data_IF_669053423503
#
_entry.id   IF_669053423503
#
_cell.length_a   1.000
_cell.length_b   1.000
_cell.length_c   1.000
_cell.angle_alpha   90.00
_cell.angle_beta   90.00
_cell.angle_gamma   90.00
#
_symmetry.space_group_name_H-M   'P 1'
#
loop_
_entity.id
_entity.type
_entity.pdbx_description
1 polymer ?
#
# COMPACT_ATOMS: atom_id res chain seq x y z
N UNK A 1 9.95 -20.72 73.43
CA UNK A 1 10.57 -19.49 71.69
C UNK A 1 9.97 -20.29 70.81
N UNK A 2 9.51 -20.03 69.89
CA UNK A 2 9.48 -18.58 68.95
C UNK A 2 7.73 -17.90 69.63
N UNK A 3 7.85 -16.30 69.73
CA UNK A 3 6.49 -15.79 69.82
C UNK A 3 5.91 -15.07 68.61
N UNK A 4 4.43 -15.28 68.26
CA UNK A 4 3.48 -14.87 67.00
C UNK A 4 4.16 -13.31 66.77
N UNK A 5 4.44 -12.85 65.89
CA UNK A 5 4.26 -11.21 65.46
C UNK A 5 2.86 -11.14 65.05
N UNK A 6 2.11 -9.94 65.57
CA UNK A 6 0.98 -9.37 65.02
C UNK A 6 1.27 -8.47 64.33
N UNK A 7 0.46 -9.14 62.69
CA UNK A 7 0.09 -7.84 61.75
C UNK A 7 -0.38 -6.76 61.77
N UNK A 8 0.13 -5.11 61.33
CA UNK A 8 -0.43 -4.48 61.48
C UNK A 8 -1.06 -3.89 60.48
N UNK A 9 -2.48 -3.60 59.97
CA UNK A 9 -3.30 -3.20 59.17
C UNK A 9 -2.91 -2.08 58.53
N UNK A 10 -2.82 -1.67 57.03
CA UNK A 10 -2.25 -0.31 56.92
C UNK A 10 -3.58 0.42 56.61
N UNK A 11 -3.63 1.55 56.63
CA UNK A 11 -4.85 2.65 56.67
C UNK A 11 -5.02 3.09 55.25
N UNK A 12 -6.14 3.16 54.76
CA UNK A 12 -6.80 3.51 53.75
C UNK A 12 -6.44 4.82 52.98
N UNK A 13 -6.39 5.14 51.85
CA UNK A 13 -6.54 6.80 51.38
C UNK A 13 -7.57 7.31 51.39
N UNK A 14 -7.64 8.77 51.75
CA UNK A 14 -8.61 9.86 51.91
C UNK A 14 -9.28 9.93 50.54
N UNK A 15 -10.25 10.07 50.20
CA UNK A 15 -11.43 10.37 49.27
C UNK A 15 -11.25 12.09 49.17
N UNK A 16 -11.10 12.26 47.46
CA UNK A 16 -11.10 13.50 47.30
C UNK A 16 -12.58 14.69 46.78
N UNK A 17 -12.70 15.18 47.71
CA UNK A 17 -13.84 16.40 47.57
C UNK A 17 -13.83 16.79 46.61
N UNK A 18 -14.68 17.05 45.47
CA UNK A 18 -15.20 18.08 44.02
C UNK A 18 -14.55 19.94 44.18
N UNK A 19 -14.30 20.12 43.21
CA UNK A 19 -13.98 21.70 43.86
C UNK A 19 -14.86 22.89 43.04
N UNK A 20 -15.18 23.92 43.59
CA UNK A 20 -16.17 24.85 43.72
C UNK A 20 -15.64 25.75 42.51
N UNK A 21 -16.57 26.24 41.70
CA UNK A 21 -16.60 26.62 39.86
C UNK A 21 -16.38 28.16 40.69
N UNK A 22 -15.63 28.56 39.83
CA UNK A 22 -15.12 29.77 39.57
C UNK A 22 -16.39 31.15 39.02
N UNK A 23 -16.50 32.33 39.99
CA UNK A 23 -17.19 32.94 39.15
C UNK A 23 -16.71 33.64 38.27
N UNK A 24 -18.08 34.10 37.36
CA UNK A 24 -17.74 34.95 36.00
C UNK A 24 -18.45 36.47 36.32
N UNK A 25 -17.42 37.32 35.98
CA UNK A 25 -17.56 38.88 36.28
C UNK A 25 -18.27 39.48 35.58
N UNK A 26 -19.87 40.04 35.98
CA UNK A 26 -20.61 41.22 35.61
C UNK A 26 -20.35 42.11 35.42
N UNK A 27 -20.22 42.75 33.79
CA UNK A 27 -19.44 44.20 33.76
C UNK A 27 -21.03 44.76 33.87
N UNK A 28 -20.96 46.16 34.48
CA UNK A 28 -22.44 46.69 34.17
C UNK A 28 -22.89 47.75 33.28
N UNK A 29 -24.13 48.12 32.92
CA UNK A 29 -24.59 49.23 32.29
C UNK A 29 -24.46 50.49 32.36
N UNK A 30 -24.41 51.48 31.32
CA UNK A 30 -24.23 52.49 30.42
C UNK A 30 -23.90 54.11 31.39
N UNK A 31 -23.67 54.90 30.74
CA UNK A 31 -24.44 55.63 29.83
C UNK A 31 -24.51 55.75 28.40
N UNK A 32 -25.17 56.62 27.64
CA UNK A 32 -25.45 57.05 26.44
C UNK A 32 -25.00 58.61 26.49
N UNK A 33 -24.31 58.55 24.90
CA UNK A 33 -24.37 60.12 24.12
C UNK A 33 -23.94 59.69 22.90
N UNK A 34 -24.87 60.73 22.63
CA UNK A 34 -25.24 60.90 21.15
C UNK A 34 -24.64 62.06 20.62
N UNK A 35 -24.04 61.89 19.18
CA UNK A 35 -23.22 62.94 18.18
C UNK A 35 -23.40 62.29 17.71
N UNK A 36 -24.27 62.53 16.11
CA UNK A 36 -24.53 63.24 15.09
C UNK A 36 -23.39 62.84 14.10
N UNK A 37 -23.81 62.34 13.04
CA UNK A 37 -23.59 63.12 11.39
C UNK A 37 -22.41 62.78 10.59
N UNK A 38 -22.53 61.96 9.49
CA UNK A 38 -21.54 63.03 8.45
C UNK A 38 -20.75 62.15 7.52
N UNK A 39 -21.60 61.06 6.21
CA UNK A 39 -20.92 61.52 5.13
C UNK A 39 -19.94 60.47 4.46
N UNK A 40 -20.29 59.35 3.57
CA UNK A 40 -19.49 59.32 2.09
C UNK A 40 -18.28 58.89 2.02
N UNK A 41 -18.20 57.46 1.63
CA UNK A 41 -16.94 57.30 0.41
C UNK A 41 -16.06 57.59 0.04
N UNK A 42 -15.29 56.31 0.06
CA UNK A 42 -14.00 55.94 -1.38
C UNK A 42 -14.19 54.78 -1.31
N UNK A 43 -14.55 53.93 -2.15
CA UNK A 43 -13.72 52.48 -2.88
C UNK A 43 -12.53 53.17 -4.08
N UNK A 44 -11.55 52.39 -3.40
CA UNK A 44 -10.50 52.50 -4.01
C UNK A 44 -10.04 51.44 -4.36
N UNK A 45 -9.95 50.62 -5.32
CA UNK A 45 -9.60 49.25 -6.07
C UNK A 45 -8.29 49.52 -6.85
N UNK A 46 -6.87 48.76 -6.62
CA UNK A 46 -5.76 49.29 -7.15
C UNK A 46 -5.51 47.74 -7.21
N UNK A 47 -5.82 47.06 -8.78
CA UNK A 47 -5.49 46.08 -9.60
C UNK A 47 -4.28 46.44 -9.66
N UNK A 48 -2.96 45.78 -9.24
CA UNK A 48 -2.01 45.92 -10.23
C UNK A 48 -1.39 44.24 -10.63
N UNK A 49 -1.69 44.92 -11.79
CA UNK A 49 -1.46 43.42 -12.85
C UNK A 49 -0.18 43.59 -13.35
N UNK A 50 0.54 42.19 -12.86
CA UNK A 50 1.73 41.46 -12.61
C UNK A 50 1.86 41.08 -14.42
N UNK A 51 2.39 41.86 -15.77
CA UNK A 51 2.76 41.09 -16.99
C UNK A 51 4.09 40.34 -16.16
N UNK A 52 4.14 39.17 -16.53
CA UNK A 52 4.66 38.16 -16.72
C UNK A 52 5.36 37.38 -17.77
N UNK A 53 6.57 38.18 -18.66
CA UNK A 53 6.96 37.95 -19.66
C UNK A 53 7.05 35.97 -19.48
N UNK A 54 6.48 35.50 -20.89
CA UNK A 54 7.12 33.91 -20.63
C UNK A 54 7.69 33.69 -21.75
N UNK A 55 9.10 33.60 -21.25
CA UNK A 55 9.96 32.27 -22.65
C UNK A 55 9.65 31.13 -22.62
N UNK A 56 9.57 31.03 -24.09
CA UNK A 56 9.70 29.76 -24.16
C UNK A 56 10.69 28.09 -23.85
N UNK A 57 10.38 27.72 -22.45
CA UNK A 57 11.34 26.67 -22.05
C UNK A 57 10.44 25.65 -22.10
N UNK A 58 10.95 24.79 -22.84
CA UNK A 58 10.52 23.15 -22.67
C UNK A 58 10.07 22.61 -21.40
N UNK A 59 8.67 22.25 -20.79
CA UNK A 59 8.43 22.06 -19.86
C UNK A 59 7.18 21.01 -20.32
N UNK A 60 7.16 19.32 -20.53
CA UNK A 60 5.76 18.76 -20.72
C UNK A 60 4.63 19.15 -19.77
N UNK A 61 3.47 19.53 -20.09
CA UNK A 61 2.59 19.47 -19.24
C UNK A 61 2.39 18.25 -18.46
N UNK A 62 2.45 18.68 -17.19
CA UNK A 62 1.86 17.46 -16.29
C UNK A 62 0.72 17.89 -16.16
N UNK A 63 -0.28 17.13 -16.85
CA UNK A 63 -1.55 17.78 -17.07
C UNK A 63 -2.34 18.34 -15.86
N UNK A 64 -2.60 19.39 -15.69
CA UNK A 64 -3.68 19.19 -14.61
C UNK A 64 -4.52 18.84 -14.33
N UNK A 65 -4.63 18.26 -13.44
CA UNK A 65 -5.62 17.50 -12.82
C UNK A 65 -7.30 17.27 -13.06
N UNK A 66 -7.63 16.79 -14.20
CA UNK A 66 -8.88 16.97 -14.26
C UNK A 66 -9.90 16.89 -13.27
N UNK A 67 -10.22 18.32 -12.69
CA UNK A 67 -11.21 18.36 -11.49
C UNK A 67 -12.58 17.60 -11.85
N UNK A 68 -12.49 17.18 -12.80
CA UNK A 68 -14.01 16.08 -13.03
C UNK A 68 -13.45 14.47 -13.01
N UNK A 69 -12.63 14.27 -12.86
CA UNK A 69 -12.28 12.90 -12.73
C UNK A 69 -12.63 12.11 -11.07
N UNK A 70 -13.56 11.01 -11.60
CA UNK A 70 -14.59 10.48 -10.52
C UNK A 70 -13.95 9.54 -9.88
N UNK A 71 -12.88 8.74 -10.56
CA UNK A 71 -11.71 7.64 -9.56
C UNK A 71 -10.72 7.75 -10.42
N UNK A 72 -9.45 8.30 -9.58
CA UNK A 72 -7.94 8.34 -9.82
C UNK A 72 -7.46 7.19 -9.79
N UNK A 73 -6.50 6.35 -11.18
CA UNK A 73 -6.12 5.59 -11.09
C UNK A 73 -4.46 6.02 -10.80
N UNK A 74 -4.57 4.86 -9.93
CA UNK A 74 -2.71 5.37 -8.86
C UNK A 74 -1.93 4.10 -9.08
N UNK A 75 -0.83 4.67 -10.33
CA UNK A 75 0.28 3.69 -9.97
C UNK A 75 0.91 3.25 -9.09
N UNK A 76 2.18 2.23 -9.27
CA UNK A 76 3.16 2.13 -7.74
C UNK A 76 4.09 3.02 -7.38
N UNK A 77 4.58 3.73 -8.42
CA UNK A 77 5.33 4.35 -8.28
C UNK A 77 5.12 6.29 -8.07
N UNK A 78 3.35 6.40 -8.40
CA UNK A 78 3.29 7.68 -8.66
C UNK A 78 2.68 8.03 -7.54
N UNK A 79 3.16 8.96 -6.95
CA UNK A 79 3.01 10.31 -5.58
C UNK A 79 1.08 10.81 -5.91
N UNK A 80 0.83 10.93 -7.11
CA UNK A 80 -0.24 11.63 -7.45
C UNK A 80 -0.23 12.91 -6.92
N UNK A 81 -1.15 13.99 -7.44
CA UNK A 81 -1.37 15.26 -6.07
C UNK A 81 -1.41 15.65 -4.90
N UNK A 82 -1.04 16.88 -4.46
CA UNK A 82 -1.35 17.23 -3.24
C UNK A 82 -0.81 16.01 -2.03
N UNK A 83 0.66 15.49 -2.33
CA UNK A 83 0.51 14.63 -1.17
C UNK A 83 0.75 14.43 0.27
N UNK A 84 -0.06 13.92 1.19
CA UNK A 84 0.44 14.90 2.18
C UNK A 84 1.94 14.80 2.86
N UNK A 85 2.82 13.37 2.45
CA UNK A 85 4.29 13.26 2.99
C UNK A 85 4.89 13.32 1.49
N UNK A 86 6.54 13.25 1.46
CA UNK A 86 7.49 12.46 0.98
C UNK A 86 7.39 11.33 1.15
N UNK A 87 7.82 10.07 0.61
CA UNK A 87 7.59 9.13 0.20
C UNK A 87 8.21 8.25 1.35
N UNK A 88 7.39 7.14 1.76
CA UNK A 88 8.14 6.33 2.86
C UNK A 88 7.66 4.96 2.62
N UNK A 89 7.63 4.99 1.50
CA UNK A 89 7.53 2.87 1.07
C UNK A 89 9.18 3.00 0.23
N UNK A 90 9.64 1.95 1.61
CA UNK A 90 11.31 1.07 1.02
C UNK A 90 11.82 0.89 -0.17
N UNK A 91 12.26 0.69 -0.78
CA UNK A 91 12.76 0.24 -1.81
C UNK A 91 12.71 -1.30 -2.19
N UNK A 92 13.80 -1.33 -0.64
CA UNK A 92 13.33 -3.35 -0.17
C UNK A 92 12.52 -3.78 -0.26
N UNK A 93 11.31 -3.15 0.02
CA UNK A 93 10.52 -3.94 0.48
C UNK A 93 8.98 -3.67 -0.69
N UNK A 94 10.10 -3.24 -1.64
CA UNK A 94 8.68 -3.06 -2.93
C UNK A 94 8.24 -4.43 -3.66
N UNK A 95 7.58 -4.55 -4.55
CA UNK A 95 7.25 -5.60 -5.71
C UNK A 95 8.00 -4.97 -6.39
N UNK A 96 8.64 -5.91 -7.94
CA UNK A 96 9.39 -5.42 -8.89
C UNK A 96 8.30 -4.67 -9.68
N UNK A 97 8.92 -3.98 -9.99
CA UNK A 97 8.28 -2.40 -10.87
C UNK A 97 7.72 -3.25 -12.02
N UNK A 98 5.87 -3.46 -11.89
CA UNK A 98 4.90 -3.51 -13.00
C UNK A 98 5.47 -2.48 -13.95
N UNK A 99 5.27 -3.04 -15.71
CA UNK A 99 5.69 -2.08 -17.15
C UNK A 99 5.02 -0.81 -16.76
N UNK A 100 5.82 0.42 -16.47
CA UNK A 100 4.79 1.98 -16.66
C UNK A 100 4.15 1.97 -18.15
N UNK A 101 3.36 1.01 -19.08
CA UNK A 101 2.55 1.30 -19.74
C UNK A 101 1.40 2.18 -19.35
N UNK A 102 1.00 3.38 -19.54
CA UNK A 102 -0.14 3.92 -19.35
C UNK A 102 -1.05 3.68 -20.53
N UNK A 103 -2.16 2.92 -20.24
CA UNK A 103 -2.85 2.13 -20.73
C UNK A 103 -4.50 2.99 -20.53
N UNK A 104 -5.21 3.43 -21.26
CA UNK A 104 -6.38 3.77 -21.16
C UNK A 104 -7.25 2.68 -20.78
N UNK A 105 -8.50 2.73 -19.63
CA UNK A 105 -8.83 1.96 -19.10
C UNK A 105 -10.16 1.28 -20.61
N UNK A 106 -10.23 -0.05 -20.65
CA UNK A 106 -11.32 -0.95 -21.62
C UNK A 106 -13.06 -0.24 -21.06
N UNK A 107 -13.29 0.25 -20.48
CA UNK A 107 -14.66 0.56 -19.66
C UNK A 107 -15.10 1.42 -18.63
N UNK A 108 -15.84 2.25 -18.42
CA UNK A 108 -16.26 3.31 -17.58
C UNK A 108 -15.71 2.43 -16.26
N UNK A 109 -15.61 3.97 -14.88
CA UNK A 109 -15.71 3.21 -13.82
C UNK A 109 -16.89 2.87 -13.22
N UNK A 110 -17.31 1.64 -12.33
CA UNK A 110 -18.22 1.18 -11.55
C UNK A 110 -18.50 2.24 -10.54
N UNK A 111 -19.33 2.85 -11.04
CA UNK A 111 -20.11 3.77 -9.59
C UNK A 111 -20.42 3.54 -8.09
N UNK A 112 -21.05 2.29 -8.21
CA UNK A 112 -20.81 1.67 -7.22
C UNK A 112 -19.65 0.69 -6.30
N UNK A 113 -19.16 0.74 -4.69
CA UNK A 113 -18.13 0.25 -4.93
C UNK A 113 -18.72 -1.26 -4.65
N UNK A 114 -20.15 -1.72 -4.30
CA UNK A 114 -20.47 -2.98 -4.39
C UNK A 114 -20.35 -3.77 -5.46
N UNK A 115 -20.27 -3.06 -6.65
CA UNK A 115 -19.94 -4.03 -7.92
C UNK A 115 -18.55 -4.96 -7.72
N UNK A 116 -17.84 -4.71 -7.08
CA UNK A 116 -16.23 -4.44 -6.53
C UNK A 116 -16.17 -6.00 -5.66
N UNK A 117 -15.32 -6.93 -6.21
CA UNK A 117 -15.13 -8.43 -5.10
C UNK A 117 -15.09 -7.47 -3.74
N UNK A 118 -16.07 -8.07 -3.04
CA UNK A 118 -15.34 -7.10 -1.41
C UNK A 118 -14.48 -8.85 -0.49
N UNK A 119 -13.71 -8.00 -0.20
CA UNK A 119 -12.64 -9.20 0.57
C UNK A 119 -12.52 -8.83 1.78
N UNK A 120 -12.46 -9.90 3.23
CA UNK A 120 -12.18 -9.55 4.59
C UNK A 120 -10.73 -8.98 4.39
N UNK A 121 -10.29 -8.22 4.90
CA UNK A 121 -8.83 -7.79 5.31
C UNK A 121 -7.91 -8.99 6.02
N UNK A 122 -8.60 -9.57 6.94
CA UNK A 122 -7.89 -11.23 7.59
C UNK A 122 -7.25 -12.55 6.09
N UNK A 123 -8.45 -12.48 4.83
CA UNK A 123 -7.90 -13.14 3.96
C UNK A 123 -6.32 -13.50 3.93
N UNK A 124 -5.87 -14.69 4.01
CA UNK A 124 -4.61 -15.02 4.40
C UNK A 124 -4.51 -15.10 2.53
N UNK A 125 -3.33 -14.18 2.15
CA UNK A 125 -2.62 -13.78 0.99
C UNK A 125 -3.46 -12.90 0.05
N UNK A 126 -4.43 -11.81 0.71
CA UNK A 126 -4.84 -10.49 0.66
C UNK A 126 -3.56 -9.61 0.18
N UNK A 127 -2.88 -10.05 1.26
CA UNK A 127 -1.35 -8.92 1.27
C UNK A 127 -0.05 -10.22 0.48
N UNK A 128 1.03 -9.46 -0.26
CA UNK A 128 2.12 -9.55 -0.33
C UNK A 128 2.95 -8.51 0.58
N UNK A 129 3.99 -9.26 0.69
CA UNK A 129 5.34 -8.50 1.26
C UNK A 129 6.70 -9.24 0.44
N UNK A 130 7.92 -8.56 1.60
CA UNK A 130 8.95 -9.29 1.65
C UNK A 130 9.39 -9.33 2.62
N UNK A 131 9.86 -10.40 3.02
CA UNK A 131 9.70 -11.40 4.35
C UNK A 131 10.94 -10.79 5.48
N UNK A 132 10.61 -10.28 6.45
CA UNK A 132 11.70 -9.73 7.61
C UNK A 132 11.65 -7.98 7.06
N UNK A 133 11.23 -8.05 5.82
CA UNK A 133 11.32 -6.15 5.72
C UNK A 133 10.22 -5.21 5.31
N UNK A 134 10.01 -4.28 5.78
CA UNK A 134 8.97 -3.75 5.73
C UNK A 134 8.70 -2.89 4.52
N UNK A 135 7.73 -2.75 3.62
CA UNK A 135 7.47 -2.49 2.70
C UNK A 135 6.97 -0.61 2.84
N UNK A 136 6.76 0.17 4.14
CA UNK A 136 6.71 1.26 4.75
C UNK A 136 7.78 1.50 5.39
N UNK A 137 8.09 2.59 6.03
CA UNK A 137 8.85 3.48 7.08
C UNK A 137 8.10 4.10 7.68
N UNK A 138 7.76 3.41 8.92
CA UNK A 138 6.33 4.11 9.70
C UNK A 138 6.96 5.34 10.64
N UNK A 139 8.28 5.18 11.25
CA UNK A 139 8.85 6.01 11.83
C UNK A 139 9.17 7.54 11.04
N UNK A 140 9.42 7.53 9.58
CA UNK A 140 9.41 8.44 8.92
C UNK A 140 8.30 8.47 8.23
N UNK A 141 7.06 8.13 8.29
CA UNK A 141 5.83 8.82 8.01
C UNK A 141 5.42 9.59 9.35
N UNK A 142 5.99 9.12 10.54
CA UNK A 142 5.82 9.57 12.12
C UNK A 142 6.37 11.16 11.66
N UNK A 143 7.52 11.18 11.52
CA UNK A 143 8.23 11.94 11.39
C UNK A 143 7.95 13.23 10.69
N UNK A 144 7.62 12.59 9.13
CA UNK A 144 6.64 13.62 8.20
C UNK A 144 5.90 14.52 8.54
N UNK A 145 4.56 13.74 9.32
CA UNK A 145 3.47 14.86 10.19
C UNK A 145 4.05 15.06 11.34
N UNK A 146 4.81 14.69 11.98
CA UNK A 146 4.85 15.83 12.96
C UNK A 146 6.09 17.11 12.75
N UNK A 147 6.27 17.11 11.45
CA UNK A 147 6.61 18.27 10.97
C UNK A 147 5.94 19.22 10.67
N UNK A 148 4.57 18.90 10.29
CA UNK A 148 3.50 19.97 9.99
C UNK A 148 2.50 19.71 10.74
N UNK A 149 2.21 20.45 11.50
CA UNK A 149 0.79 20.43 12.71
C UNK A 149 -0.29 20.28 11.38
N UNK A 150 -0.48 21.42 10.88
CA UNK A 150 -1.70 21.50 9.63
C UNK A 150 -2.08 19.98 8.91
N UNK A 151 -0.94 19.65 8.67
CA UNK A 151 -0.92 18.01 7.76
C UNK A 151 -1.37 16.96 8.87
N UNK A 152 -0.94 17.00 10.23
CA UNK A 152 -1.00 15.91 11.84
C UNK A 152 -2.45 16.25 11.87
N UNK A 153 -3.06 17.52 11.84
CA UNK A 153 -4.44 17.65 12.36
C UNK A 153 -5.15 17.11 11.17
N UNK A 154 -5.22 17.37 10.12
CA UNK A 154 -6.14 17.08 8.97
C UNK A 154 -5.90 15.11 8.59
N UNK A 155 -4.85 14.82 8.98
CA UNK A 155 -4.33 13.45 9.10
C UNK A 155 -5.18 12.79 10.02
N UNK A 156 -4.85 13.25 11.32
CA UNK A 156 -5.54 12.35 12.37
C UNK A 156 -7.64 13.01 12.57
N UNK A 157 -7.64 13.53 12.10
CA UNK A 157 -9.10 14.09 11.49
C UNK A 157 -9.70 13.28 10.64
N UNK A 158 -9.22 13.08 9.93
CA UNK A 158 -9.25 11.83 8.37
C UNK A 158 -9.37 10.41 9.11
N UNK A 159 -8.67 10.35 9.90
CA UNK A 159 -8.99 8.34 10.56
C UNK A 159 -9.48 8.66 11.31
N UNK A 160 -9.62 9.80 12.75
CA UNK A 160 -10.53 9.53 13.51
C UNK A 160 -10.22 9.16 14.65
N UNK A 161 -8.64 9.47 14.63
CA UNK A 161 -7.43 9.19 15.70
C UNK A 161 -7.54 10.59 16.48
N UNK A 162 -7.22 10.55 17.37
CA UNK A 162 -6.77 11.76 18.55
C UNK A 162 -5.46 12.53 18.12
N UNK A 163 -4.92 13.51 17.63
CA UNK A 163 -3.86 14.21 17.30
C UNK A 163 -2.65 14.06 18.19
N UNK A 164 -2.88 13.42 19.49
CA UNK A 164 -1.51 13.02 19.80
C UNK A 164 -1.37 11.87 20.44
N UNK A 165 -2.64 10.86 20.16
CA UNK A 165 -1.89 9.48 19.57
C UNK A 165 -1.66 8.93 18.15
N UNK A 166 -1.85 10.02 17.45
CA UNK A 166 -1.33 9.67 16.21
C UNK A 166 0.39 8.70 16.04
N UNK A 167 0.84 9.19 16.56
CA UNK A 167 2.32 8.36 16.16
C UNK A 167 2.24 6.87 17.03
N UNK A 168 1.80 6.75 18.10
CA UNK A 168 0.95 5.58 18.41
C UNK A 168 0.14 5.01 17.43
N UNK A 169 -1.08 5.63 16.77
CA UNK A 169 -1.91 4.54 16.06
C UNK A 169 -0.93 4.06 14.57
N UNK A 170 0.17 5.14 14.12
CA UNK A 170 0.84 4.43 13.21
C UNK A 170 1.86 3.54 13.45
N UNK A 171 2.36 3.45 14.63
CA UNK A 171 2.83 2.05 15.43
C UNK A 171 2.26 0.99 15.10
N UNK A 172 1.01 0.91 15.21
CA UNK A 172 0.41 -0.34 15.34
C UNK A 172 -0.26 -0.89 14.10
N UNK A 173 -0.09 0.14 12.71
CA UNK A 173 -0.20 -0.50 11.66
C UNK A 173 0.58 -1.45 10.92
N UNK A 174 0.34 -2.20 10.22
CA UNK A 174 1.10 -3.04 9.60
C UNK A 174 1.49 -2.74 8.11
N UNK A 175 2.63 -2.86 7.98
CA UNK A 175 2.99 -2.71 6.13
C UNK A 175 3.50 -3.50 5.59
N UNK A 176 2.63 -3.78 4.29
CA UNK A 176 2.37 -4.90 2.87
C UNK A 176 2.51 -3.78 1.69
N UNK A 177 2.10 -4.97 1.00
CA UNK A 177 2.00 -4.59 -0.38
C UNK A 177 0.83 -5.28 -1.03
N UNK A 178 -0.11 -4.80 -1.88
CA UNK A 178 -2.07 -5.33 -2.26
C UNK A 178 -1.31 -5.92 -3.62
N UNK A 179 -1.95 -7.28 -3.09
CA UNK A 179 -1.55 -8.06 -4.13
C UNK A 179 -2.96 -7.77 -5.49
N UNK A 180 -3.81 -7.00 -5.43
CA UNK A 180 -4.51 -6.80 -6.51
C UNK A 180 -4.91 -5.18 -6.46
N UNK A 181 -5.48 -4.97 -7.78
CA UNK A 181 -5.60 -3.51 -7.78
C UNK A 181 -7.06 -3.02 -6.55
N UNK A 182 -7.00 -2.08 -6.12
CA UNK A 182 -7.71 -2.01 -4.54
C UNK A 182 -8.67 -0.42 -4.31
N UNK A 183 -9.92 -0.29 -4.64
CA UNK A 183 -10.39 0.28 -4.71
C UNK A 183 -10.59 1.15 -3.38
N UNK A 184 -10.70 2.47 -2.95
CA UNK A 184 -10.83 3.07 -1.90
C UNK A 184 -10.59 4.64 -1.93
N UNK A 185 -11.23 5.20 -0.81
CA UNK A 185 -10.93 6.80 -0.57
C UNK A 185 -9.42 7.20 -0.33
N UNK A 186 -8.76 7.98 -1.42
CA UNK A 186 -7.61 8.44 -1.12
C UNK A 186 -7.71 9.82 -0.51
N UNK A 187 -6.95 10.29 0.27
CA UNK A 187 -7.08 11.92 0.72
C UNK A 187 -6.14 12.73 0.32
N UNK A 188 -5.62 13.93 -0.85
CA UNK A 188 -5.23 14.51 -0.67
C UNK A 188 -4.58 15.64 0.33
N UNK A 189 -3.77 16.78 0.42
CA UNK A 189 -3.45 17.49 1.47
C UNK A 189 -3.38 19.27 1.00
N UNK A 190 -4.53 19.93 0.50
CA UNK A 190 -4.66 21.15 -0.03
C UNK A 190 -5.28 22.14 0.75
N UNK A 191 -5.29 23.67 0.57
CA UNK A 191 -5.76 24.26 1.83
C UNK A 191 -5.69 24.43 3.37
N UNK A 192 -4.77 23.59 3.36
CA UNK A 192 -5.11 23.11 5.29
C UNK A 192 -5.87 21.96 5.38
N UNK A 193 -6.22 21.31 4.48
CA UNK A 193 -7.55 20.30 4.84
C UNK A 193 -7.23 18.85 3.96
N UNK A 194 -7.37 17.61 4.40
CA UNK A 194 -7.65 16.38 3.82
C UNK A 194 -8.60 16.47 2.52
N UNK A 195 -8.25 16.51 1.24
CA UNK A 195 -9.08 16.28 0.20
C UNK A 195 -9.55 14.82 -0.22
N UNK A 196 -11.09 14.86 -0.13
CA UNK A 196 -10.81 13.25 -0.42
C UNK A 196 -11.19 13.34 -2.46
N UNK A 197 -10.73 11.76 -2.60
CA UNK A 197 -11.13 11.54 -3.94
C UNK A 197 -11.01 9.85 -4.19
N UNK A 198 -12.02 9.39 -4.89
CA UNK A 198 -12.03 7.83 -5.50
C UNK A 198 -10.79 7.34 -5.80
N UNK A 199 -10.06 6.65 -5.33
CA UNK A 199 -8.97 6.22 -6.28
C UNK A 199 -9.30 4.77 -6.02
N UNK A 200 -8.52 4.05 -7.43
CA UNK A 200 -7.90 2.47 -7.53
C UNK A 200 -6.51 2.93 -7.55
N UNK A 201 -5.92 1.78 -6.07
CA UNK A 201 -4.50 1.40 -5.84
C UNK A 201 -4.21 0.22 -6.83
N UNK A 202 -2.71 0.55 -7.85
CA UNK A 202 -2.37 -0.42 -8.72
C UNK A 202 -2.05 -1.85 -7.25
N UNK A 203 -1.97 -2.69 -7.82
CA UNK A 203 -1.29 -3.94 -6.96
C UNK A 203 0.14 -3.53 -7.14
N UNK A 204 0.77 -4.37 -6.12
CA UNK A 204 2.34 -3.84 -5.62
C UNK A 204 2.28 -2.64 -5.27
N UNK A 205 1.75 -1.58 -5.12
CA UNK A 205 0.98 -0.65 -3.84
C UNK A 205 2.08 -0.95 -2.49
N UNK A 206 2.90 -0.17 -2.17
CA UNK A 206 3.09 -0.11 -0.62
C UNK A 206 2.02 0.79 0.46
N UNK A 207 1.42 -0.05 1.36
CA UNK A 207 0.82 0.28 2.27
C UNK A 207 0.84 -0.01 3.70
N UNK A 208 -0.37 0.78 4.62
CA UNK A 208 -0.11 0.61 6.02
C UNK A 208 -1.47 0.18 6.56
N UNK A 209 -1.88 -1.31 7.04
CA UNK A 209 -2.42 -1.32 7.50
C UNK A 209 -3.43 -1.79 8.79
N UNK A 210 -4.43 -1.28 9.36
CA UNK A 210 -4.73 -1.45 10.73
C UNK A 210 -4.90 -3.24 11.06
N UNK A 211 -5.10 -3.38 12.80
CA UNK A 211 -5.67 -4.42 13.43
C UNK A 211 -6.77 -5.13 12.50
N UNK A 212 -7.74 -4.97 11.68
CA UNK A 212 -8.70 -5.08 10.51
C UNK A 212 -8.20 -5.16 9.00
N UNK A 213 -7.03 -5.48 9.57
CA UNK A 213 -6.47 -5.43 7.82
C UNK A 213 -6.78 -5.05 6.99
N UNK A 214 -7.39 -3.51 7.35
CA UNK A 214 -8.22 -2.60 6.23
C UNK A 214 -6.78 -1.29 5.86
N UNK A 215 -6.60 -0.84 4.44
CA UNK A 215 -5.60 0.11 4.22
C UNK A 215 -5.65 1.58 4.70
N UNK A 216 -5.29 1.96 5.48
CA UNK A 216 -5.01 3.60 6.69
C UNK A 216 -4.22 3.91 6.04
N UNK A 217 -3.07 3.70 5.09
CA UNK A 217 -1.86 5.15 4.38
C UNK A 217 -1.51 4.24 3.07
N UNK A 218 -1.35 4.97 2.01
CA UNK A 218 -0.64 4.80 1.20
C UNK A 218 0.81 5.34 0.82
N UNK A 219 1.62 4.41 0.97
CA UNK A 219 3.46 4.91 1.56
C UNK A 219 3.61 5.74 0.75
N UNK A 220 3.09 5.77 -0.75
CA UNK A 220 4.26 6.88 -2.10
C UNK A 220 4.00 8.06 -1.59
N UNK A 221 2.88 8.57 -0.87
CA UNK A 221 2.27 9.86 -0.82
C UNK A 221 2.04 10.19 0.70
N UNK A 222 2.06 9.37 1.25
CA UNK A 222 1.81 9.48 2.94
C UNK A 222 0.12 9.67 3.17
N UNK A 223 -0.47 9.73 2.24
CA UNK A 223 -2.16 9.85 2.14
C UNK A 223 -2.68 8.69 3.58
N UNK A 224 -3.54 9.47 4.01
CA UNK A 224 -4.79 8.89 4.69
C UNK A 224 -5.30 8.09 4.04
N UNK A 225 -6.35 6.61 4.30
CA UNK A 225 -7.11 5.92 3.17
C UNK A 225 -7.96 6.02 3.80
N UNK A 226 -8.97 5.85 3.69
CA UNK A 226 -10.62 5.48 3.85
C UNK A 226 -11.30 5.01 3.11
N UNK A 227 -12.57 4.17 3.64
CA UNK A 227 -13.49 3.23 2.86
C UNK A 227 -13.81 4.10 1.55
N UNK A 228 -14.13 3.02 0.29
CA UNK A 228 -14.06 3.48 -0.77
C UNK A 228 -16.10 4.12 -0.76
N UNK A 229 -16.36 5.05 -1.49
CA UNK A 229 -17.72 5.70 -1.25
C UNK A 229 -17.95 5.75 -3.19
N UNK A 230 -19.69 5.86 -2.86
CA UNK A 230 -20.37 5.97 -4.07
C UNK A 230 -19.77 7.09 -5.12
N UNK A 231 -19.56 6.88 -6.56
CA UNK A 231 -19.48 7.81 -7.31
C UNK A 231 -20.40 8.85 -7.52
N UNK A 232 -20.80 10.03 -7.89
CA UNK A 232 -21.40 11.06 -7.79
C UNK A 232 -22.34 11.76 -9.09
N UNK A 233 -21.50 11.02 -10.07
CA UNK A 233 -21.75 11.11 -11.74
C UNK A 233 -20.55 11.36 -12.62
N UNK A 234 -20.72 11.28 -13.98
CA UNK A 234 -20.03 11.45 -14.91
C UNK A 234 -18.28 10.81 -14.70
N UNK A 235 -18.82 9.13 -14.77
CA UNK A 235 -17.87 8.46 -14.83
C UNK A 235 -16.66 7.93 -15.28
N UNK A 236 -15.32 8.82 -15.29
CA UNK A 236 -14.25 9.17 -15.49
C UNK A 236 -12.94 9.03 -15.10
N UNK A 237 -12.52 8.06 -15.70
CA UNK A 237 -11.12 7.85 -14.75
C UNK A 237 -10.45 9.01 -14.89
N UNK A 238 -9.65 9.45 -13.74
CA UNK A 238 -8.19 9.99 -13.75
C UNK A 238 -6.67 9.55 -13.24
N UNK A 239 -6.07 10.50 -13.63
CA UNK A 239 -4.70 10.03 -13.06
C UNK A 239 -3.94 9.05 -14.27
N UNK A 240 -3.31 7.75 -14.09
CA UNK A 240 -2.61 7.15 -14.84
C UNK A 240 -2.95 5.80 -14.65
N UNK A 241 -3.46 5.35 -15.84
CA UNK A 241 -4.05 3.66 -16.29
C UNK A 241 -2.51 3.35 -15.73
N UNK A 242 -2.69 1.63 -15.88
CA UNK A 242 -1.76 0.74 -16.76
C UNK A 242 -2.35 -0.43 -16.99
N UNK A 243 -1.29 -1.17 -17.96
CA UNK A 243 -1.87 -2.26 -18.43
C UNK A 243 -2.66 -3.41 -17.72
N UNK A 244 -3.47 -4.32 -17.73
CA UNK A 244 -4.14 -5.04 -17.35
C UNK A 244 -4.92 -4.48 -16.38
N UNK A 245 -5.39 -3.11 -15.73
CA UNK A 245 -6.06 -2.94 -15.05
C UNK A 245 -7.60 -3.26 -15.65
N UNK A 246 -8.42 -3.66 -14.45
CA UNK A 246 -9.73 -4.41 -14.99
C UNK A 246 -10.61 -3.95 -13.64
N UNK A 247 -11.63 -3.16 -14.13
CA UNK A 247 -12.71 -2.86 -13.12
C UNK A 247 -13.49 -4.03 -12.55
N UNK A 248 -13.66 -4.78 -12.99
CA UNK A 248 -14.12 -6.51 -12.29
C UNK A 248 -13.12 -7.45 -11.57
N UNK A 249 -12.25 -6.84 -11.96
CA UNK A 249 -10.77 -7.48 -10.99
C UNK A 249 -10.80 -6.92 -9.93
N UNK A 250 -10.93 -5.51 -9.71
CA UNK A 250 -10.48 -4.20 -8.60
C UNK A 250 -11.71 -4.80 -7.87
N UNK A 251 -10.62 -5.14 -6.22
CA UNK A 251 -11.20 -5.03 -4.93
C UNK A 251 -11.89 -4.56 -3.98
N UNK A 252 -12.22 -4.12 -2.95
CA UNK A 252 -12.74 -3.58 -1.50
C UNK A 252 -12.47 -4.26 -0.94
N UNK A 253 -11.40 -3.73 -0.08
CA UNK A 253 -11.02 -4.36 1.68
C UNK A 253 -12.11 -4.03 2.37
N UNK A 254 -12.73 -5.00 3.37
CA UNK A 254 -13.98 -4.96 4.46
C UNK A 254 -12.81 -4.99 5.57
N UNK A 255 -13.22 -4.85 6.68
CA UNK A 255 -12.77 -4.73 7.87
C UNK A 255 -12.85 -6.16 8.07
N UNK A 256 -11.95 -7.29 9.12
CA UNK A 256 -11.96 -8.28 9.52
C UNK A 256 -13.29 -8.62 10.60
N UNK A 257 -13.73 -9.42 10.87
CA UNK A 257 -14.73 -9.62 11.74
C UNK A 257 -13.95 -9.40 13.24
N UNK A 258 -13.03 -9.80 13.30
CA UNK A 258 -12.05 -9.57 14.80
C UNK A 258 -10.41 -9.44 14.79
N UNK A 259 -10.07 -8.77 15.72
CA UNK A 259 -8.77 -7.86 15.35
C UNK A 259 -7.51 -9.06 15.04
N UNK A 260 -6.79 -8.75 15.00
CA UNK A 260 -6.33 -9.28 14.01
C UNK A 260 -4.91 -9.17 14.88
N UNK A 261 -3.89 -10.87 15.17
CA UNK A 261 -2.77 -11.04 15.90
C UNK A 261 -1.61 -10.60 14.92
N UNK A 262 -1.97 -11.33 13.83
CA UNK A 262 -0.52 -11.21 12.49
C UNK A 262 -1.85 -11.45 10.98
N UNK A 263 -1.12 -11.12 10.18
CA UNK A 263 -1.34 -10.96 8.41
C UNK A 263 -0.88 -12.13 8.11
N UNK A 264 -1.15 -13.45 7.39
CA UNK A 264 -1.02 -14.26 6.68
C UNK A 264 -0.16 -13.66 4.97
N UNK A 265 1.18 -13.30 4.72
CA UNK A 265 1.53 -12.72 3.61
C UNK A 265 2.20 -13.48 2.99
N UNK A 266 2.02 -13.49 1.29
CA UNK A 266 2.92 -13.84 0.17
C UNK A 266 4.23 -13.20 0.00
N UNK A 267 4.92 -13.77 -0.05
CA UNK A 267 6.20 -13.15 -0.21
C UNK A 267 6.86 -12.67 -1.88
N UNK A 268 6.85 -11.47 -2.35
CA UNK A 268 6.99 -11.17 -3.40
C UNK A 268 8.17 -11.64 -4.13
N UNK A 269 8.90 -12.47 -3.76
CA UNK A 269 10.59 -12.82 -4.52
C UNK A 269 10.51 -14.06 -4.62
N UNK A 270 9.56 -14.16 -3.47
CA UNK A 270 9.71 -15.93 -3.23
C UNK A 270 8.73 -17.05 -3.72
N UNK A 271 7.31 -16.46 -3.65
CA UNK A 271 6.35 -16.65 -3.46
C UNK A 271 5.91 -17.88 -2.54
N UNK A 272 6.81 -17.97 -1.51
CA UNK A 272 6.74 -18.97 0.33
C UNK A 272 5.52 -17.71 0.59
N UNK A 273 5.12 -18.40 1.57
CA UNK A 273 4.22 -17.90 2.89
C UNK A 273 4.86 -17.48 4.17
N UNK A 274 4.49 -16.27 4.79
CA UNK A 274 5.15 -15.96 6.09
C UNK A 274 3.73 -14.97 7.09
N UNK A 275 3.73 -15.57 8.26
CA UNK A 275 2.96 -14.44 8.93
C UNK A 275 3.93 -13.57 9.58
N UNK A 276 3.49 -12.02 9.38
CA UNK A 276 3.73 -10.82 10.35
C UNK A 276 2.79 -10.32 11.17
N UNK A 277 2.86 -10.28 12.65
CA UNK A 277 2.59 -9.83 13.75
C UNK A 277 1.99 -8.66 13.03
N UNK A 278 0.51 -8.29 13.50
CA UNK A 278 0.51 -6.88 13.67
C UNK A 278 1.28 -5.52 14.01
N UNK A 279 1.64 -4.63 13.84
CA UNK A 279 2.48 -3.20 14.27
C UNK A 279 4.07 -3.88 14.24
N UNK A 280 4.33 -4.94 13.26
CA UNK A 280 5.57 -5.94 13.38
C UNK A 280 6.59 -4.76 13.24
N UNK A 281 7.54 -4.66 13.80
CA UNK A 281 9.33 -4.12 13.37
C UNK A 281 9.55 -5.30 12.07
N UNK A 282 10.73 -4.83 11.07
CA UNK A 282 11.33 -5.55 10.56
C UNK A 282 11.81 -6.85 11.38
N UNK A 283 12.07 -8.43 10.81
CA UNK A 283 12.74 -8.98 11.47
C UNK A 283 12.07 -10.11 12.07
N UNK A 284 10.53 -9.71 13.04
CA UNK A 284 9.63 -10.52 13.30
C UNK A 284 8.34 -11.37 12.62
N UNK A 285 8.95 -11.34 11.24
CA UNK A 285 8.17 -12.52 10.43
C UNK A 285 8.57 -14.28 10.66
N UNK A 286 7.44 -14.47 11.11
CA UNK A 286 7.24 -16.32 10.63
C UNK A 286 7.23 -17.03 9.68
N UNK A 287 8.11 -17.56 9.13
CA UNK A 287 8.27 -18.64 8.06
C UNK A 287 7.02 -19.86 8.29
N UNK A 288 5.99 -19.93 7.18
CA UNK A 288 4.58 -20.56 7.07
C UNK A 288 5.14 -21.43 5.82
N UNK A 289 5.44 -23.20 6.15
CA UNK A 289 5.65 -24.06 5.51
C UNK A 289 4.79 -24.33 4.52
N UNK A 290 3.29 -24.00 4.35
CA UNK A 290 2.01 -24.04 3.53
C UNK A 290 1.20 -23.19 3.40
N UNK A 291 1.14 -22.95 2.29
CA UNK A 291 -0.26 -22.27 2.16
C UNK A 291 -1.64 -22.98 3.02
N UNK A 292 -1.91 -21.43 3.13
CA UNK A 292 -3.41 -22.07 4.19
C UNK A 292 -4.38 -22.45 2.74
N UNK A 293 -5.37 -23.16 3.06
CA UNK A 293 -6.69 -23.86 2.00
C UNK A 293 -7.35 -23.00 1.64
N UNK A 294 -8.24 -22.04 1.99
CA UNK A 294 -8.94 -20.71 2.04
C UNK A 294 -8.11 -19.52 1.54
N UNK A 295 -7.25 -19.36 0.89
CA UNK A 295 -6.34 -18.17 0.75
C UNK A 295 -7.07 -17.43 -0.42
N UNK A 296 -6.65 -16.17 -0.36
CA UNK A 296 -6.92 -15.20 -1.67
C UNK A 296 -6.15 -15.11 -2.84
N UNK A 297 -6.90 -15.58 -4.04
CA UNK A 297 -6.02 -15.80 -5.38
C UNK A 297 -6.20 -14.96 -5.88
N UNK A 298 -5.43 -13.87 -6.19
CA UNK A 298 -5.48 -12.42 -7.07
C UNK A 298 -6.16 -12.84 -8.63
N UNK A 299 -6.84 -12.04 -8.97
CA UNK A 299 -7.70 -12.57 -10.18
C UNK A 299 -6.33 -12.36 -11.54
N UNK A 300 -5.76 -13.43 -12.13
CA UNK A 300 -5.00 -13.55 -12.66
C UNK A 300 -4.81 -12.61 -13.99
N UNK A 301 -3.89 -11.91 -14.46
CA UNK A 301 -3.69 -11.26 -15.76
C UNK A 301 -4.54 -11.71 -17.55
N UNK A 302 -4.07 -13.00 -17.47
CA UNK A 302 -3.89 -14.09 -18.12
C UNK A 302 -5.28 -14.50 -18.10
N UNK A 303 -6.30 -14.72 -19.28
CA UNK A 303 -7.97 -15.03 -19.35
C UNK A 303 -7.87 -16.80 -20.36
N UNK A 304 -6.59 -17.41 -20.34
CA UNK A 304 -6.24 -18.41 -20.38
C UNK A 304 -7.05 -19.54 -19.65
N UNK A 305 -8.16 -19.75 -19.64
CA UNK A 305 -8.79 -20.72 -18.96
C UNK A 305 -8.41 -21.88 -20.12
N UNK A 306 -7.03 -22.65 -19.59
CA UNK A 306 -7.03 -24.00 -20.30
C UNK A 306 -8.24 -24.88 -20.27
N UNK A 307 -9.21 -25.05 -20.74
CA UNK A 307 -10.07 -26.16 -19.97
C UNK A 307 -8.73 -27.56 -19.71
N UNK A 308 -8.62 -28.34 -18.29
CA UNK A 308 -7.64 -28.93 -18.38
C UNK A 308 -8.99 -30.10 -18.28
N UNK A 309 -9.17 -30.57 -19.30
CA UNK A 309 -10.01 -32.21 -19.45
C UNK A 309 -8.95 -32.83 -18.78
N UNK A 310 -9.53 -33.42 -18.10
CA UNK A 310 -8.78 -34.58 -17.46
C UNK A 310 -9.90 -35.86 -18.18
N UNK A 311 -8.90 -37.02 -18.63
CA UNK A 311 -9.48 -38.43 -19.22
C UNK A 311 -10.17 -38.65 -18.16
N UNK A 312 -11.38 -38.94 -17.92
CA UNK A 312 -12.28 -39.89 -17.32
C UNK A 312 -11.92 -41.50 -17.87
N UNK A 313 -11.00 -41.73 -17.75
CA UNK A 313 -11.53 -43.18 -17.60
C UNK A 313 -12.64 -44.26 -17.33
N UNK A 314 -13.63 -45.05 -18.34
CA UNK A 314 -13.91 -46.13 -17.65
C UNK A 314 -14.08 -47.19 -18.51
N UNK A 315 -13.94 -48.37 -18.09
CA UNK A 315 -13.69 -49.63 -18.76
C UNK A 315 -14.61 -50.36 -19.13
N UNK A 316 -14.25 -50.90 -20.65
CA UNK A 316 -15.54 -52.17 -21.21
C UNK A 316 -16.30 -51.68 -22.25
N UNK A 317 -16.87 -52.74 -23.45
CA UNK A 317 -16.66 -54.16 -23.18
C UNK A 317 -15.98 -54.28 -24.37
N UNK A 318 -15.44 -55.74 -24.30
CA UNK A 318 -15.52 -56.94 -24.76
C UNK A 318 -15.90 -56.74 -26.09
N UNK A 319 -15.55 -57.54 -27.78
CA UNK A 319 -15.33 -58.20 -28.98
C UNK A 319 -14.58 -59.13 -29.32
N UNK A 320 -14.96 -60.31 -30.13
CA UNK A 320 -13.91 -61.16 -30.42
C UNK A 320 -13.78 -60.76 -31.57
N UNK A 321 -12.39 -61.75 -32.77
CA UNK A 321 -11.68 -61.69 -33.29
C UNK A 321 -12.35 -61.92 -34.67
N UNK A 322 -11.82 -62.59 -35.61
CA UNK A 322 -10.10 -63.24 -35.83
C UNK A 322 -9.15 -63.36 -37.10
N UNK A 323 -8.35 -63.97 -36.89
CA UNK A 323 -7.74 -63.59 -38.50
C UNK A 323 -6.63 -62.85 -39.17
N UNK A 324 -5.63 -63.18 -39.54
CA UNK A 324 -4.77 -64.18 -40.01
C UNK A 324 -3.21 -63.41 -40.65
N UNK A 325 -2.13 -64.11 -40.31
CA UNK A 325 -0.75 -63.74 -40.73
C UNK A 325 -0.75 -64.13 -42.02
N UNK A 326 0.86 -64.43 -42.33
CA UNK A 326 2.20 -63.83 -42.26
C UNK A 326 3.11 -62.62 -43.24
N UNK A 327 3.87 -62.21 -42.96
CA UNK A 327 4.76 -61.70 -43.57
C UNK A 327 6.26 -61.23 -43.10
N UNK A 328 7.19 -62.01 -43.66
CA UNK A 328 8.75 -62.00 -42.75
C UNK A 328 9.25 -60.97 -44.13
N UNK A 329 9.89 -60.22 -44.28
CA UNK A 329 11.47 -59.70 -45.14
C UNK A 329 12.26 -58.75 -44.47
N UNK A 330 13.62 -58.34 -43.81
CA UNK A 330 14.70 -58.60 -44.24
C UNK A 330 15.07 -56.71 -44.92
N UNK A 331 16.10 -56.66 -43.77
CA UNK A 331 16.90 -55.72 -44.18
C UNK A 331 18.21 -55.24 -43.12
N UNK A 332 18.89 -55.84 -42.58
CA UNK A 332 20.02 -55.24 -42.28
C UNK A 332 21.47 -55.43 -43.07
N UNK A 333 22.76 -54.91 -42.43
CA UNK A 333 22.67 -53.58 -41.08
C UNK A 333 24.07 -53.27 -41.88
N UNK A 334 24.67 -51.85 -41.42
CA UNK A 334 25.84 -51.52 -41.29
C UNK A 334 26.46 -50.67 -40.45
N UNK A 335 27.28 -51.11 -39.50
CA UNK A 335 28.25 -51.10 -38.78
C UNK A 335 29.41 -49.53 -38.77
N UNK A 336 29.46 -49.38 -37.08
CA UNK A 336 29.96 -48.22 -36.49
C UNK A 336 31.49 -48.93 -36.37
N UNK A 337 32.27 -48.18 -35.83
CA UNK A 337 33.01 -47.00 -35.31
C UNK A 337 34.34 -46.19 -35.41
N UNK A 338 34.88 -45.53 -34.64
CA UNK A 338 35.26 -44.62 -33.86
C UNK A 338 36.30 -43.72 -33.76
N UNK A 339 36.29 -42.48 -33.36
CA UNK A 339 37.51 -41.50 -32.57
C UNK A 339 38.73 -41.17 -33.33
N UNK A 340 39.40 -40.50 -32.48
CA UNK A 340 39.38 -39.29 -31.82
C UNK A 340 40.55 -37.96 -31.74
N UNK A 341 40.60 -37.19 -31.16
CA UNK A 341 41.72 -36.20 -30.51
C UNK A 341 42.07 -35.12 -31.21
N UNK A 342 42.52 -34.02 -30.75
CA UNK A 342 43.00 -33.53 -29.56
C UNK A 342 44.09 -31.96 -29.51
N UNK A 343 44.80 -30.79 -28.71
CA UNK A 343 45.40 -30.38 -28.41
C UNK A 343 44.70 -29.33 -28.76
N UNK A 344 45.09 -28.25 -26.97
CA UNK A 344 46.05 -27.44 -26.40
C UNK A 344 46.64 -26.84 -27.29
N UNK A 345 46.77 -25.62 -26.48
CA UNK A 345 47.88 -24.89 -26.34
C UNK A 345 47.57 -23.49 -25.14
N UNK A 346 48.66 -22.85 -24.70
CA UNK A 346 48.37 -22.32 -23.09
C UNK A 346 49.84 -21.42 -23.24
N UNK A 347 49.40 -20.11 -22.95
CA UNK A 347 50.53 -19.04 -22.63
C UNK A 347 49.84 -18.03 -21.52
N UNK A 348 49.49 -17.74 -20.35
CA UNK A 348 50.80 -17.09 -19.76
C UNK A 348 50.87 -15.60 -19.61
N UNK A 349 50.92 -14.91 -18.67
CA UNK A 349 51.49 -13.72 -18.24
C UNK A 349 51.13 -13.18 -17.02
N UNK A 350 51.56 -13.72 -15.75
CA UNK A 350 52.41 -12.67 -14.49
C UNK A 350 51.44 -12.45 -13.74
N UNK A 351 52.27 -12.40 -12.42
CA UNK A 351 52.06 -11.85 -10.70
C UNK A 351 52.54 -10.78 -10.61
N UNK A 352 51.87 -9.95 -10.13
CA UNK A 352 53.04 -8.44 -9.85
C UNK A 352 52.35 -8.49 -7.94
N UNK A 353 53.33 -9.05 -6.83
CA UNK A 353 52.89 -8.26 -5.29
C UNK A 353 53.91 -7.67 -4.74
N UNK A 354 53.64 -6.59 -3.88
CA UNK A 354 53.57 -5.88 -2.91
C UNK A 354 53.25 -4.46 -2.64
N UNK A 355 52.85 -4.52 -1.56
CA UNK A 355 52.66 -2.96 -1.55
C UNK A 355 51.92 -2.44 -0.14
N UNK A 356 52.29 -3.23 1.52
CA UNK A 356 51.65 -2.80 2.34
C UNK A 356 52.79 -1.40 2.89
N UNK A 357 51.24 -0.35 3.12
CA UNK A 357 52.07 0.59 3.84
C UNK A 357 50.92 1.47 4.84
N UNK A 358 51.35 1.35 6.43
CA UNK A 358 50.62 2.01 7.22
C UNK A 358 50.93 3.14 7.65
N UNK A 359 50.14 4.25 8.06
CA UNK A 359 49.75 5.77 7.81
C UNK A 359 48.88 6.15 9.02
N UNK A 360 49.12 6.20 10.07
CA UNK A 360 48.71 6.91 11.10
C UNK A 360 49.11 8.23 11.11
N UNK A 361 48.39 9.61 10.88
CA UNK A 361 48.79 10.27 11.63
C UNK A 361 47.60 12.05 11.62
N UNK A 362 47.65 12.75 12.59
CA UNK A 362 46.26 13.78 12.95
C UNK A 362 46.31 15.24 12.14
N UNK A 363 45.25 15.13 11.87
CA UNK A 363 44.86 17.06 12.01
C UNK A 363 43.02 17.01 12.19
#
# INVERSE_FOLDING_TARGET
MPRLRSARRAPLPPRRAPRPARPTPRLSRLPRSAHLAGAAAAVLALSVTAASCALPGQGGSASAADAAAELVLQPVADRGHDPFTPSTATPDGAAPSPSRTAAPPDSPPPAEPSRHQSVPGGKAGLYGGVRNVASCDVDKQIAFLGRDADKQAAFARTLRVDEGDLPGFLRELTSVLLRSDTRLTGHGFAHREASPFQSVLQAGTAVMVDDKGVPRVRCASGSPLTAPEKLSGNDRYGGTGWRGYRPSRTVVVTPAQQALSRLVIVDVNTDLWFERPVGARPGEDRKLPQPPRDHFNPPSPSGSHSPSTEPTGSPGPTTEGPSEGPGTESGEPSTAPPLPGGIDEEEDHERVSAGESSGASAR
#
